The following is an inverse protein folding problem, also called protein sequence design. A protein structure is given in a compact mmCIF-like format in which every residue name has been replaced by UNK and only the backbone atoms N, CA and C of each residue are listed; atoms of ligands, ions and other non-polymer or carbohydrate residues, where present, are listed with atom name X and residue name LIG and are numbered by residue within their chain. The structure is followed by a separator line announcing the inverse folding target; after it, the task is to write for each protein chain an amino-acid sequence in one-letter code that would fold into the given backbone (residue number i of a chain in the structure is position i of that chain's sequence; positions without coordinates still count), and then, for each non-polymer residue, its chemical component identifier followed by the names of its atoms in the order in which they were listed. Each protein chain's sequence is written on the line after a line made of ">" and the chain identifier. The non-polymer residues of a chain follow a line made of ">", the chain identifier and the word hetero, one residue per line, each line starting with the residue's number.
data_IF_463720248269
#
_entry.id   IF_463720248269
#
_cell.length_a   1.000
_cell.length_b   1.000
_cell.length_c   1.000
_cell.angle_alpha   90.00
_cell.angle_beta   90.00
_cell.angle_gamma   90.00
#
_symmetry.space_group_name_H-M   'P 1'
#
loop_
_entity.id
_entity.type
_entity.pdbx_description
1 polymer ?
#
# COMPACT_ATOMS: atom_id res chain seq x y z
N UNK A 1 -22.94 12.58 -9.09
CA UNK A 1 -21.53 12.24 -9.81
C UNK A 1 -20.85 13.75 -9.58
N UNK A 2 -19.68 14.02 -9.15
CA UNK A 2 -18.99 14.87 -9.36
C UNK A 2 -17.91 14.34 -10.98
N UNK A 3 -18.31 14.99 -11.70
CA UNK A 3 -17.53 15.01 -12.98
C UNK A 3 -16.19 15.62 -12.36
N UNK A 4 -14.81 15.02 -11.92
CA UNK A 4 -14.09 15.61 -11.88
C UNK A 4 -13.05 15.48 -13.18
N UNK A 5 -12.37 16.65 -13.32
CA UNK A 5 -12.20 17.04 -15.21
C UNK A 5 -10.78 15.99 -14.99
N UNK A 6 -10.34 15.29 -16.08
CA UNK A 6 -9.61 14.29 -17.03
C UNK A 6 -7.88 15.10 -16.74
N UNK A 7 -7.85 16.45 -16.16
CA UNK A 7 -6.63 16.98 -15.86
C UNK A 7 -6.16 16.16 -14.26
N UNK A 8 -7.30 16.61 -13.40
CA UNK A 8 -6.80 16.32 -11.93
C UNK A 8 -6.93 14.46 -11.99
N UNK A 9 -7.78 13.91 -12.63
CA UNK A 9 -7.78 12.30 -12.87
C UNK A 9 -5.99 11.98 -13.15
N UNK A 10 -5.35 12.39 -13.99
CA UNK A 10 -4.13 12.49 -14.70
C UNK A 10 -3.14 12.85 -13.49
N UNK A 11 -3.65 13.64 -12.44
CA UNK A 11 -2.53 13.87 -11.81
C UNK A 11 -2.25 12.94 -10.75
N UNK A 12 -3.63 13.07 -10.18
CA UNK A 12 -3.49 11.96 -9.04
C UNK A 12 -3.09 10.52 -9.31
N UNK A 13 -3.29 10.16 -10.36
CA UNK A 13 -2.94 8.61 -11.18
C UNK A 13 -1.12 9.16 -10.89
N UNK A 14 -0.86 9.50 -11.63
CA UNK A 14 0.56 10.16 -11.70
C UNK A 14 1.30 10.56 -9.88
N UNK A 15 0.23 10.60 -9.31
CA UNK A 15 0.86 10.57 -7.82
C UNK A 15 0.95 9.06 -7.42
N UNK A 16 -0.62 8.21 -7.62
CA UNK A 16 -0.42 6.86 -7.38
C UNK A 16 0.97 6.06 -7.69
N UNK A 17 1.30 6.01 -9.27
CA UNK A 17 2.67 5.76 -9.87
C UNK A 17 3.94 6.16 -8.77
N UNK A 18 4.03 7.55 -8.38
CA UNK A 18 5.02 7.88 -7.87
C UNK A 18 5.06 7.08 -6.02
N UNK A 19 3.98 6.88 -5.46
CA UNK A 19 3.43 6.39 -4.34
C UNK A 19 3.38 4.99 -4.73
N UNK A 20 3.65 4.10 -6.08
CA UNK A 20 4.41 2.91 -6.49
C UNK A 20 5.71 2.64 -6.13
N UNK A 21 5.88 3.40 -6.10
CA UNK A 21 7.92 3.51 -6.55
C UNK A 21 8.52 3.15 -4.88
N UNK A 22 7.52 3.12 -3.77
CA UNK A 22 8.04 2.97 -2.22
C UNK A 22 7.98 1.52 -1.68
N UNK A 23 6.97 1.11 -2.81
CA UNK A 23 6.78 -0.62 -3.02
C UNK A 23 8.48 -1.00 -3.06
N UNK A 24 8.36 -2.18 -1.89
CA UNK A 24 9.49 -2.82 -1.66
C UNK A 24 9.24 -4.34 -2.85
N UNK A 25 8.20 -4.50 -3.09
CA UNK A 25 7.66 -5.72 -3.73
C UNK A 25 8.35 -5.36 -5.33
N UNK A 26 9.09 -6.25 -5.64
CA UNK A 26 9.97 -7.05 -6.95
C UNK A 26 9.02 -7.06 -7.77
N UNK A 27 7.86 -7.75 -7.71
CA UNK A 27 6.93 -8.06 -9.12
C UNK A 27 5.97 -7.53 -9.56
N UNK A 28 5.10 -6.42 -8.21
CA UNK A 28 4.36 -5.61 -9.49
C UNK A 28 4.08 -4.42 -8.03
N UNK A 29 4.28 -3.17 -8.36
CA UNK A 29 3.94 -2.20 -7.57
C UNK A 29 3.21 -1.58 -7.60
N UNK A 30 2.24 -1.37 -6.64
CA UNK A 30 1.16 -0.68 -6.43
C UNK A 30 0.77 0.52 -6.08
N UNK A 31 0.41 1.79 -6.02
CA UNK A 31 0.05 2.70 -5.56
C UNK A 31 -1.45 3.07 -5.62
N UNK A 32 -1.86 3.43 -4.41
CA UNK A 32 -3.15 4.19 -4.17
C UNK A 32 -3.03 5.43 -3.56
N UNK A 33 -4.04 6.61 -3.90
CA UNK A 33 -4.10 7.85 -3.88
C UNK A 33 -6.03 8.09 -3.20
N UNK A 34 -6.09 8.23 -2.00
CA UNK A 34 -8.02 8.67 -1.61
C UNK A 34 -7.76 10.00 -1.87
N UNK A 35 -9.02 11.02 -2.57
CA UNK A 35 -8.96 12.20 -2.30
C UNK A 35 -10.28 12.78 -2.64
N UNK A 36 -10.47 13.94 -1.57
CA UNK A 36 -11.57 14.61 -1.82
C UNK A 36 -12.29 15.14 -2.24
N UNK A 37 -13.37 15.50 -2.46
CA UNK A 37 -13.92 16.04 -3.28
C UNK A 37 -13.68 17.54 -3.61
N UNK A 38 -13.00 18.07 -3.14
CA UNK A 38 -12.17 19.44 -3.42
C UNK A 38 -10.69 19.41 -3.75
N UNK A 39 -10.18 18.03 -4.01
CA UNK A 39 -9.12 17.87 -4.82
C UNK A 39 -7.96 17.71 -3.36
N UNK A 40 -8.50 17.96 -2.33
CA UNK A 40 -7.47 17.22 -1.39
C UNK A 40 -7.42 16.17 -0.86
N UNK A 41 -5.85 15.60 -1.06
CA UNK A 41 -5.24 14.05 -0.53
C UNK A 41 -5.80 13.75 0.49
N UNK A 42 -6.47 12.84 0.67
CA UNK A 42 -7.01 12.78 2.22
C UNK A 42 -6.03 11.47 2.52
N UNK A 43 -5.43 10.39 2.12
CA UNK A 43 -4.47 9.51 2.19
C UNK A 43 -3.99 9.26 0.97
N UNK A 44 -2.57 8.53 1.17
CA UNK A 44 -1.97 7.26 0.60
C UNK A 44 -1.61 6.09 1.08
N UNK A 45 -1.93 5.19 -0.28
CA UNK A 45 -0.88 3.97 0.21
C UNK A 45 -0.19 3.10 -0.75
N UNK A 46 0.60 2.17 -0.61
CA UNK A 46 1.24 1.20 -1.55
C UNK A 46 1.55 -0.09 -0.95
N UNK A 47 1.50 -1.41 -1.88
CA UNK A 47 1.19 -2.69 -1.39
C UNK A 47 2.81 -2.62 -0.69
N UNK A 48 2.56 -3.71 0.17
CA UNK A 48 3.57 -3.76 0.93
C UNK A 48 3.32 -4.53 2.23
N UNK A 49 3.79 -4.98 3.01
CA UNK A 49 4.03 -5.74 4.44
C UNK A 49 3.43 -4.49 5.12
N UNK A 50 2.41 -5.38 6.34
CA UNK A 50 2.29 -4.59 7.49
C UNK A 50 3.29 -4.40 8.02
N UNK A 51 2.56 -2.59 8.60
CA UNK A 51 3.74 -2.18 9.37
C UNK A 51 4.31 -3.14 11.24
N UNK A 52 5.27 -3.16 11.45
CA UNK A 52 5.64 -3.95 12.22
C UNK A 52 6.37 -4.98 11.79
N UNK A 53 5.62 -5.84 10.59
CA UNK A 53 6.10 -6.83 10.43
C UNK A 53 7.58 -7.17 9.66
N UNK A 54 8.64 -8.25 10.37
CA UNK A 54 9.81 -7.92 9.62
C UNK A 54 9.80 -8.60 8.00
N UNK A 55 10.45 -7.60 7.37
CA UNK A 55 10.61 -7.76 5.61
C UNK A 55 11.84 -8.06 5.41
N UNK A 56 11.64 -8.78 4.73
CA UNK A 56 13.07 -9.64 3.80
C UNK A 56 14.27 -8.98 3.97
N UNK A 57 14.18 -7.82 3.04
CA UNK A 57 14.99 -6.94 3.15
C UNK A 57 15.60 -5.94 4.48
N UNK A 58 15.54 -7.02 5.44
CA UNK A 58 16.37 -6.08 6.77
C UNK A 58 17.42 -6.01 6.99
N UNK A 59 18.24 -5.35 7.33
CA UNK A 59 19.95 -5.89 7.73
C UNK A 59 20.02 -6.75 7.92
N UNK A 60 21.27 -7.21 7.62
CA UNK A 60 22.28 -8.17 8.13
C UNK A 60 22.16 -8.06 9.98
N UNK A 61 21.64 -7.41 10.50
CA UNK A 61 21.99 -6.96 12.09
C UNK A 61 19.88 -6.57 12.14
N UNK A 62 19.56 -7.14 13.44
CA UNK A 62 18.26 -6.26 14.13
C UNK A 62 18.75 -6.55 15.65
N UNK A 63 18.02 -5.21 15.96
CA UNK A 63 18.06 -5.40 17.59
C UNK A 63 16.91 -6.26 18.32
N UNK A 64 17.58 -6.93 19.36
CA UNK A 64 16.90 -7.60 20.49
C UNK A 64 16.89 -7.45 21.65
N UNK A 65 15.87 -7.48 22.06
CA UNK A 65 16.13 -7.21 23.59
C UNK A 65 16.43 -8.89 24.32
N UNK A 66 17.71 -8.80 24.94
CA UNK A 66 18.27 -9.65 25.73
C UNK A 66 18.60 -9.13 27.22
N UNK A 67 17.77 -9.98 27.99
CA UNK A 67 18.40 -9.56 29.38
C UNK A 67 17.42 -8.02 30.23
N UNK A 68 16.74 -7.51 29.34
CA UNK A 68 16.38 -6.73 30.35
C UNK A 68 16.60 -5.18 30.10
N UNK A 69 17.47 -4.76 29.78
CA UNK A 69 18.32 -3.62 30.10
C UNK A 69 18.66 -2.19 28.54
N UNK A 70 18.71 -3.16 27.95
CA UNK A 70 19.19 -2.37 26.24
C UNK A 70 18.81 -3.63 25.28
N UNK A 71 18.49 -3.20 24.05
CA UNK A 71 18.22 -3.33 22.75
C UNK A 71 19.95 -4.07 22.06
N UNK A 72 20.10 -5.79 21.71
CA UNK A 72 21.58 -6.08 21.74
C UNK A 72 21.30 -6.40 20.08
N UNK A 73 22.33 -5.76 19.21
CA UNK A 73 22.32 -5.88 17.69
C UNK A 73 22.58 -7.54 17.72
N UNK A 74 22.41 -8.30 17.16
CA UNK A 74 22.52 -9.81 16.81
C UNK A 74 22.21 -9.67 15.03
N UNK A 75 23.43 -10.99 14.59
CA UNK A 75 23.05 -11.02 13.25
C UNK A 75 22.31 -11.82 12.80
N UNK A 76 21.29 -11.89 11.67
CA UNK A 76 20.59 -12.72 11.15
C UNK A 76 21.21 -13.80 10.81
N UNK A 77 20.86 -15.09 11.17
CA UNK A 77 21.46 -16.19 10.75
C UNK A 77 21.21 -16.58 9.00
N UNK A 78 21.76 -16.70 8.29
CA UNK A 78 21.12 -17.00 7.15
C UNK A 78 19.86 -18.13 6.79
N UNK A 79 19.82 -18.90 7.74
CA UNK A 79 18.65 -19.41 7.69
C UNK A 79 16.79 -18.64 7.73
N UNK A 80 17.22 -17.53 8.19
CA UNK A 80 16.28 -16.76 9.03
C UNK A 80 16.18 -15.97 7.38
N UNK A 81 17.38 -15.18 6.79
CA UNK A 81 17.33 -14.57 5.76
C UNK A 81 16.59 -14.92 4.65
N UNK A 82 17.07 -16.46 4.69
CA UNK A 82 15.90 -17.11 3.36
C UNK A 82 14.46 -17.18 3.58
N UNK A 83 14.23 -17.71 4.80
CA UNK A 83 13.15 -17.77 5.07
C UNK A 83 11.71 -16.07 4.91
N UNK A 84 12.79 -15.37 5.27
CA UNK A 84 12.44 -13.79 5.20
C UNK A 84 12.23 -13.28 3.80
N UNK A 85 13.24 -13.85 3.20
CA UNK A 85 13.07 -13.58 1.39
C UNK A 85 11.77 -14.46 0.75
N UNK A 86 11.42 -15.92 0.95
CA UNK A 86 10.47 -16.37 0.34
C UNK A 86 9.33 -15.95 0.84
N UNK A 87 9.06 -14.73 2.21
CA UNK A 87 7.86 -14.12 2.16
C UNK A 87 7.43 -13.10 1.16
N UNK A 88 8.46 -12.60 0.23
CA UNK A 88 7.99 -12.01 -1.26
C UNK A 88 7.95 -13.22 -2.68
N UNK A 89 7.76 -14.28 -2.49
CA UNK A 89 7.76 -15.07 -3.46
C UNK A 89 5.96 -15.61 -3.71
N UNK A 90 5.85 -16.09 -4.59
CA UNK A 90 4.46 -16.28 -4.90
C UNK A 90 4.22 -18.12 -4.50
N UNK A 91 3.46 -18.67 -3.93
CA UNK A 91 2.20 -17.63 -3.46
C UNK A 91 2.19 -17.14 -1.90
N UNK A 92 3.56 -17.00 -1.29
CA UNK A 92 3.47 -16.77 0.20
C UNK A 92 3.29 -15.28 0.31
N UNK A 93 4.01 -14.42 -0.68
CA UNK A 93 4.05 -12.93 -0.28
C UNK A 93 1.90 -12.58 -0.25
N UNK A 94 0.75 -13.27 -0.64
CA UNK A 94 -0.08 -13.11 -0.31
C UNK A 94 -0.82 -13.26 0.80
N UNK A 95 -0.27 -13.85 1.58
CA UNK A 95 -0.35 -14.60 2.79
C UNK A 95 0.63 -13.15 4.00
N UNK A 96 1.34 -12.39 3.36
CA UNK A 96 2.20 -10.87 4.02
C UNK A 96 1.99 -10.01 3.67
N UNK A 97 2.05 -9.70 2.55
CA UNK A 97 1.57 -8.18 1.87
C UNK A 97 0.40 -7.79 2.05
N UNK A 98 0.18 -6.70 2.19
CA UNK A 98 -1.22 -5.65 2.47
C UNK A 98 -1.19 -4.83 0.95
N UNK A 99 -2.54 -4.49 0.23
CA UNK A 99 -2.78 -3.85 -0.81
C UNK A 99 -2.61 -2.40 -0.39
N UNK A 100 -2.31 -1.90 -1.80
CA UNK A 100 -2.13 -0.25 -2.04
C UNK A 100 -3.66 0.12 -1.41
N UNK A 101 -4.82 -0.40 -1.67
CA UNK A 101 -5.63 -0.01 -1.57
C UNK A 101 -6.66 0.27 -0.30
N UNK A 102 -6.27 -0.99 0.38
CA UNK A 102 -6.29 -1.20 2.14
C UNK A 102 -5.10 -0.68 3.16
N UNK A 103 -4.14 -0.02 2.63
CA UNK A 103 -2.88 0.73 3.05
C UNK A 103 -3.41 1.94 2.93
N UNK A 104 -4.12 2.27 1.95
CA UNK A 104 -4.75 4.24 2.09
C UNK A 104 -5.80 3.85 3.05
N UNK A 105 -6.56 3.28 3.18
CA UNK A 105 -7.48 3.30 3.89
C UNK A 105 -7.11 3.27 5.36
N UNK A 106 -6.06 2.53 5.64
CA UNK A 106 -5.70 2.13 7.37
C UNK A 106 -5.07 3.30 7.38
N UNK A 107 -4.04 4.05 6.74
CA UNK A 107 -3.47 5.86 6.85
C UNK A 107 -4.40 6.12 6.85
N UNK A 108 -5.71 6.72 5.98
CA UNK A 108 -6.79 7.17 6.74
C UNK A 108 -7.13 7.46 8.20
N UNK A 109 -7.56 6.18 8.76
CA UNK A 109 -7.99 5.68 9.71
C UNK A 109 -6.99 6.27 10.71
N UNK A 110 -5.80 6.22 10.31
CA UNK A 110 -4.85 6.29 11.67
C UNK A 110 -4.77 7.64 12.29
N UNK A 111 -5.26 9.13 10.93
CA UNK A 111 -5.27 10.11 10.94
C UNK A 111 -6.77 10.85 11.32
N UNK A 112 -7.79 9.93 11.15
CA UNK A 112 -8.68 10.43 11.66
C UNK A 112 -9.82 10.90 10.24
N UNK A 113 -9.18 10.68 8.51
CA UNK A 113 -9.62 11.40 7.21
C UNK A 113 -10.92 10.51 7.31
N UNK A 114 -11.94 11.66 7.06
CA UNK A 114 -13.53 10.93 6.60
C UNK A 114 -13.04 10.44 5.23
N UNK A 115 -13.34 9.28 4.71
CA UNK A 115 -13.12 8.84 3.07
C UNK A 115 -15.01 8.69 2.59
N UNK A 116 -15.82 9.01 3.19
CA UNK A 116 -16.92 9.08 2.66
C UNK A 116 -16.95 9.85 1.17
N UNK A 117 -17.77 9.16 -0.07
CA UNK A 117 -17.59 10.20 -1.29
C UNK A 117 -16.51 10.99 -1.73
N UNK A 118 -15.66 9.80 -1.23
CA UNK A 118 -13.91 10.21 -2.00
C UNK A 118 -14.06 9.32 -2.75
N UNK A 119 -12.34 9.70 -4.21
CA UNK A 119 -12.26 8.59 -4.60
C UNK A 119 -10.94 8.43 -4.62
N UNK A 120 -10.52 7.09 -4.97
CA UNK A 120 -9.39 6.34 -4.68
C UNK A 120 -8.98 6.26 -6.60
N UNK A 121 -7.25 6.63 -6.45
CA UNK A 121 -6.39 7.22 -7.54
C UNK A 121 -5.63 6.03 -7.68
N UNK A 122 -5.45 4.76 -8.40
CA UNK A 122 -4.57 3.81 -8.70
C UNK A 122 -3.74 4.07 -9.46
N UNK A 123 -2.49 3.99 -9.32
CA UNK A 123 -1.25 3.54 -10.87
C UNK A 123 -1.82 2.12 -11.50
N UNK A 124 -2.36 1.04 -11.15
CA UNK A 124 -3.02 -0.05 -11.59
C UNK A 124 -4.00 -0.16 -12.16
N UNK A 125 -4.48 -0.89 -12.93
CA UNK A 125 -6.12 -1.23 -13.46
C UNK A 125 -7.01 -1.33 -12.38
N UNK A 126 -8.01 -0.35 -12.27
CA UNK A 126 -8.76 -0.42 -11.85
C UNK A 126 -9.97 -1.52 -10.75
N UNK A 127 -9.83 -2.40 -11.04
CA UNK A 127 -10.32 -3.34 -10.51
C UNK A 127 -9.73 -4.09 -9.21
N UNK A 128 -9.94 -3.52 -8.19
CA UNK A 128 -9.65 -4.28 -6.87
C UNK A 128 -10.13 -5.97 -6.99
N UNK A 129 -9.06 -6.25 -5.64
CA UNK A 129 -9.62 -7.59 -5.50
C UNK A 129 -10.66 -7.40 -4.71
N UNK A 130 -11.57 -8.55 -4.28
CA UNK A 130 -12.67 -9.16 -3.24
C UNK A 130 -12.90 -8.28 -2.44
N UNK A 131 -11.45 -8.60 -1.23
CA UNK A 131 -10.82 -8.25 -0.70
C UNK A 131 -11.26 -6.25 -0.24
N UNK A 132 -10.26 -5.62 -1.15
CA UNK A 132 -9.86 -4.45 -1.23
C UNK A 132 -11.59 -4.14 -2.12
N UNK A 133 -12.34 -4.82 -2.67
CA UNK A 133 -13.74 -3.73 -3.40
C UNK A 133 -14.36 -3.44 -1.71
N UNK A 134 -14.17 -4.56 -0.91
CA UNK A 134 -15.28 -4.77 0.09
C UNK A 134 -14.67 -3.67 0.99
N UNK A 135 -13.19 -3.83 1.10
CA UNK A 135 -13.16 -2.47 2.09
C UNK A 135 -13.38 -0.78 1.69
N UNK A 136 -12.98 -0.95 0.02
CA UNK A 136 -13.58 0.70 -0.06
C UNK A 136 -14.76 0.93 -0.40
N UNK A 137 -15.83 -0.09 -0.85
CA UNK A 137 -17.57 -0.02 -0.26
C UNK A 137 -17.67 0.52 0.97
N UNK A 138 -16.81 -0.28 2.04
CA UNK A 138 -17.32 0.08 3.65
C UNK A 138 -16.62 1.12 4.30
N UNK A 139 -15.38 2.04 3.68
CA UNK A 139 -15.23 3.03 3.95
C UNK A 139 -15.74 4.39 3.14
N UNK A 140 -16.90 3.77 2.57
CA UNK A 140 -17.89 4.96 1.80
C UNK A 140 -16.69 5.24 0.50
N UNK A 141 -15.95 4.98 0.34
CA UNK A 141 -15.51 5.57 -1.21
C UNK A 141 -16.63 5.60 -2.64
N UNK A 142 -16.28 6.62 -3.18
CA UNK A 142 -18.07 6.91 -3.98
C UNK A 142 -17.33 6.02 -5.51
N UNK A 143 -16.12 5.62 -5.62
CA UNK A 143 -14.98 6.08 -7.29
C UNK A 143 -13.53 5.39 -7.11
N UNK A 144 -13.41 4.83 -8.14
CA UNK A 144 -12.24 4.06 -8.41
C UNK A 144 -11.74 4.27 -9.35
N UNK A 145 -10.25 5.23 -9.76
CA UNK A 145 -10.21 5.73 -11.06
C UNK A 145 -8.62 4.78 -11.17
N UNK A 146 -8.31 4.62 -12.12
CA UNK A 146 -6.66 4.37 -12.77
C UNK A 146 -6.62 4.21 -14.33
N UNK A 147 -5.64 3.72 -14.66
CA UNK A 147 -5.27 3.60 -16.37
C UNK A 147 -6.20 2.65 -16.66
N UNK A 148 -6.60 2.47 -18.34
CA UNK A 148 -7.08 1.78 -18.64
C UNK A 148 -6.29 0.88 -19.21
N UNK A 149 -6.27 -0.18 -19.87
CA UNK A 149 -5.33 -1.76 -19.91
C UNK A 149 -5.48 -0.95 -21.47
N UNK A 150 -5.02 0.23 -22.37
CA UNK A 150 -4.82 1.06 -23.34
C UNK A 150 -3.73 1.58 -23.14
N UNK A 151 -3.66 2.20 -21.97
CA UNK A 151 -2.59 2.78 -21.71
C UNK A 151 -0.93 2.57 -21.51
N UNK A 152 -0.45 2.87 -22.41
CA UNK A 152 0.82 2.13 -22.86
C UNK A 152 1.90 2.42 -21.19
#
# INVERSE_FOLDING_TARGET
>A
MSSRSLKWDVKFINLACYHSTWSKDQSTKVGAVIVGNSNEILSTGYNGFPRGVNEAKTPKWYYKWVGGLAPTMVPICQKEQEELRKRWERPMKYLYTEHAERNAIYNAARVGAKLEGSTLYMNFYPLPCADCARAVIQAGISCIIGPDRTFP
#
